data_IF_623621749949
#
_entry.id   IF_623621749949
#
_cell.length_a   1.000
_cell.length_b   1.000
_cell.length_c   1.000
_cell.angle_alpha   90.00
_cell.angle_beta   90.00
_cell.angle_gamma   90.00
#
_symmetry.space_group_name_H-M   'P 1'
#
loop_
_entity.id
_entity.type
_entity.pdbx_description
1 polymer ?
#
# COMPACT_ATOMS: atom_id res chain seq x y z
N UNK A 1 -7.29 -4.81 24.93
CA UNK A 1 -8.03 -5.27 24.83
C UNK A 1 -8.01 -6.71 25.26
N UNK A 2 -7.05 -7.50 26.03
CA UNK A 2 -6.65 -8.11 27.16
C UNK A 2 -7.48 -8.07 28.60
N UNK A 3 -6.92 -6.85 28.84
CA UNK A 3 -7.74 -5.83 30.28
C UNK A 3 -9.13 -6.10 30.75
N UNK A 4 -9.51 -6.26 29.63
CA UNK A 4 -11.42 -5.88 28.85
C UNK A 4 -11.87 -7.07 29.19
N UNK A 5 -11.32 -7.98 28.65
CA UNK A 5 -11.55 -9.23 28.57
C UNK A 5 -11.57 -10.39 29.90
N UNK A 6 -10.28 -9.75 30.57
CA UNK A 6 -9.84 -10.36 32.11
C UNK A 6 -10.98 -10.14 33.04
N UNK A 7 -11.63 -8.58 33.00
CA UNK A 7 -12.90 -8.35 33.62
C UNK A 7 -14.24 -9.09 33.55
N UNK A 8 -14.13 -9.24 32.01
CA UNK A 8 -15.65 -9.79 31.62
C UNK A 8 -15.65 -11.08 31.73
N UNK A 9 -15.25 -12.14 32.96
CA UNK A 9 -15.08 -13.10 34.08
C UNK A 9 -16.95 -14.10 33.50
N UNK A 10 -17.72 -13.11 33.57
CA UNK A 10 -19.46 -13.56 33.49
C UNK A 10 -19.40 -14.10 32.53
N UNK A 11 -18.86 -13.27 31.00
CA UNK A 11 -19.39 -13.37 29.68
C UNK A 11 -19.12 -14.71 29.08
N UNK A 12 -20.59 -15.58 29.20
CA UNK A 12 -20.65 -16.87 28.64
C UNK A 12 -20.22 -17.13 26.82
N UNK A 13 -20.21 -16.40 26.08
CA UNK A 13 -20.12 -15.89 24.65
C UNK A 13 -18.96 -14.77 24.56
N UNK A 14 -17.76 -15.37 23.72
CA UNK A 14 -16.94 -14.11 23.13
C UNK A 14 -16.99 -14.39 21.88
N UNK A 15 -16.99 -13.16 21.12
CA UNK A 15 -16.98 -13.08 20.04
C UNK A 15 -15.60 -12.21 19.50
N UNK A 16 -14.54 -12.70 18.57
CA UNK A 16 -13.55 -11.64 18.12
C UNK A 16 -13.57 -12.40 16.39
N UNK A 17 -13.75 -10.86 16.29
CA UNK A 17 -13.55 -10.55 14.40
C UNK A 17 -12.60 -9.95 14.11
N UNK A 18 -11.96 -10.47 13.27
CA UNK A 18 -10.76 -9.56 12.71
C UNK A 18 -10.62 -9.95 11.10
N UNK A 19 -9.76 -9.11 10.23
CA UNK A 19 -9.60 -9.34 9.17
C UNK A 19 -8.23 -9.67 8.86
N UNK A 20 -7.56 -9.94 9.78
CA UNK A 20 -5.91 -10.70 9.51
C UNK A 20 -6.00 -11.14 11.18
N UNK A 21 -5.31 -12.33 10.98
CA UNK A 21 -4.75 -12.48 12.29
C UNK A 21 -2.82 -12.81 11.52
N UNK A 22 -2.45 -12.13 12.75
CA UNK A 22 -0.80 -12.23 12.58
C UNK A 22 0.02 -13.36 13.10
N UNK A 23 0.87 -14.06 11.86
CA UNK A 23 1.43 -15.70 11.85
C UNK A 23 2.18 -15.32 13.25
N UNK A 24 2.51 -14.73 14.10
CA UNK A 24 2.94 -15.19 15.45
C UNK A 24 2.31 -15.77 16.54
N UNK A 25 2.56 -16.95 16.92
CA UNK A 25 2.62 -18.77 17.39
C UNK A 25 2.08 -17.57 18.78
N UNK A 26 2.45 -16.75 19.61
CA UNK A 26 2.34 -16.06 21.27
C UNK A 26 0.88 -15.68 20.59
N UNK A 27 1.01 -14.49 19.75
CA UNK A 27 -0.55 -13.98 19.72
C UNK A 27 -1.36 -14.76 19.01
N UNK A 28 -1.35 -15.85 18.26
CA UNK A 28 -2.44 -16.41 18.27
C UNK A 28 -2.99 -17.36 19.32
N UNK A 29 -2.20 -18.19 20.48
CA UNK A 29 -2.27 -18.67 21.54
C UNK A 29 -2.96 -17.88 22.70
N UNK A 30 -2.68 -16.62 22.60
CA UNK A 30 -3.44 -15.40 23.49
C UNK A 30 -4.69 -15.02 22.86
N UNK A 31 -4.87 -15.28 21.62
CA UNK A 31 -6.17 -14.70 21.24
C UNK A 31 -7.09 -15.97 21.24
N UNK A 32 -6.54 -17.51 21.37
CA UNK A 32 -6.96 -19.02 21.48
C UNK A 32 -7.41 -18.75 22.54
N UNK A 33 -6.60 -18.36 23.43
CA UNK A 33 -6.97 -18.14 25.10
C UNK A 33 -8.37 -17.30 25.56
N UNK A 34 -8.04 -16.50 25.30
CA UNK A 34 -9.49 -15.29 25.06
C UNK A 34 -10.57 -15.46 24.80
N UNK A 35 -10.82 -16.12 23.39
CA UNK A 35 -11.71 -16.42 22.61
C UNK A 35 -12.43 -17.95 21.99
N UNK A 36 -11.40 -18.68 22.04
CA UNK A 36 -11.50 -20.33 22.01
C UNK A 36 -11.05 -20.14 20.77
N UNK A 37 -11.25 -21.54 19.50
CA UNK A 37 -10.39 -21.73 18.42
C UNK A 37 -10.88 -20.93 17.44
N UNK A 38 -9.38 -20.35 16.28
CA UNK A 38 -9.79 -19.35 15.54
C UNK A 38 -10.28 -20.26 13.91
N UNK A 39 -11.31 -19.43 13.26
CA UNK A 39 -12.12 -19.96 12.10
C UNK A 39 -11.31 -18.99 10.85
N UNK A 40 -11.56 -19.33 9.66
CA UNK A 40 -11.62 -18.51 8.89
C UNK A 40 -12.87 -18.73 8.06
N UNK A 41 -13.56 -17.10 8.36
CA UNK A 41 -15.16 -17.41 7.77
C UNK A 41 -15.22 -17.36 6.21
N UNK A 42 -14.04 -16.79 5.66
CA UNK A 42 -14.20 -16.38 4.26
C UNK A 42 -12.61 -15.86 4.14
N UNK A 43 -12.29 -16.17 2.58
CA UNK A 43 -11.10 -15.57 2.16
C UNK A 43 -11.19 -14.25 1.32
N UNK A 44 -9.98 -13.99 0.64
CA UNK A 44 -10.00 -12.19 -0.05
C UNK A 44 -10.61 -12.78 -1.70
N UNK A 45 -9.75 -13.82 -1.58
CA UNK A 45 -10.16 -14.65 -3.44
C UNK A 45 -11.61 -14.64 -3.64
N UNK A 46 -12.66 -15.39 -2.28
CA UNK A 46 -13.77 -15.65 -2.55
C UNK A 46 -14.64 -14.35 -2.35
N UNK A 47 -14.29 -13.63 -1.52
CA UNK A 47 -14.76 -12.06 -1.58
C UNK A 47 -15.02 -11.30 -3.26
N UNK A 48 -13.66 -11.46 -3.75
CA UNK A 48 -13.60 -10.87 -5.41
C UNK A 48 -14.34 -11.69 -5.90
N UNK A 49 -14.44 -13.48 -5.97
CA UNK A 49 -15.18 -14.45 -6.94
C UNK A 49 -16.30 -14.08 -6.86
N UNK A 50 -16.70 -13.54 -5.49
CA UNK A 50 -18.34 -13.30 -5.27
C UNK A 50 -18.67 -12.08 -5.29
N UNK A 51 -17.89 -11.32 -6.01
CA UNK A 51 -18.23 -9.60 -6.24
C UNK A 51 -18.67 -8.62 -5.38
N UNK A 52 -18.13 -9.16 -3.60
CA UNK A 52 -18.47 -8.10 -2.43
C UNK A 52 -17.00 -7.51 -2.51
N UNK A 53 -16.21 -7.58 -3.34
CA UNK A 53 -14.87 -6.75 -3.32
C UNK A 53 -14.37 -6.84 -4.68
N UNK A 54 -13.81 -5.78 -4.99
CA UNK A 54 -13.20 -5.45 -6.94
C UNK A 54 -11.76 -6.11 -6.73
N UNK A 55 -11.68 -7.09 -7.80
CA UNK A 55 -10.82 -7.75 -8.42
C UNK A 55 -9.17 -6.76 -8.37
N UNK A 56 -8.13 -7.31 -7.77
CA UNK A 56 -6.94 -6.62 -7.24
C UNK A 56 -6.07 -7.24 -8.13
N UNK A 57 -5.90 -6.38 -9.51
CA UNK A 57 -4.30 -7.08 -10.32
C UNK A 57 -3.38 -6.07 -9.77
N UNK A 58 -2.22 -6.69 -9.40
CA UNK A 58 -0.90 -6.12 -9.24
C UNK A 58 0.20 -6.41 -10.10
N UNK A 59 0.27 -5.30 -10.57
CA UNK A 59 1.55 -4.44 -11.25
C UNK A 59 2.69 -4.51 -10.90
N UNK A 60 3.36 -5.91 -10.31
CA UNK A 60 5.48 -6.16 -9.93
C UNK A 60 6.22 -4.89 -10.95
N UNK A 61 6.42 -3.82 -10.55
CA UNK A 61 7.16 -2.78 -11.45
C UNK A 61 8.70 -2.69 -10.85
N UNK A 62 9.89 -3.82 -11.41
CA UNK A 62 11.38 -3.62 -10.72
C UNK A 62 11.57 -2.84 -11.67
N UNK A 63 12.41 -1.99 -10.95
CA UNK A 63 13.16 -0.51 -11.31
C UNK A 63 14.53 -1.13 -11.21
N UNK A 64 15.57 -1.12 -12.50
CA UNK A 64 16.81 -1.81 -12.36
C UNK A 64 17.79 -0.55 -12.17
N UNK A 65 18.29 -0.23 -11.38
CA UNK A 65 19.33 1.29 -11.41
C UNK A 65 21.11 0.95 -12.19
N UNK A 66 21.16 1.66 -12.47
CA UNK A 66 22.44 1.32 -13.07
C UNK A 66 23.82 0.56 -12.03
N UNK A 67 24.77 -0.22 -12.56
CA UNK A 67 25.79 -0.61 -11.77
C UNK A 67 26.67 0.36 -11.33
N UNK A 68 26.79 1.03 -11.61
CA UNK A 68 27.66 2.26 -10.94
C UNK A 68 26.91 2.84 -9.52
N UNK A 69 25.62 3.32 -9.21
CA UNK A 69 24.70 3.00 -8.20
C UNK A 69 24.67 2.39 -7.47
N UNK A 70 24.29 0.93 -8.15
CA UNK A 70 24.19 0.00 -7.04
C UNK A 70 25.40 -0.50 -6.24
N UNK A 71 26.96 -0.47 -6.69
CA UNK A 71 27.92 -0.18 -6.24
C UNK A 71 28.11 0.58 -4.99
N UNK A 72 27.92 1.96 -5.19
CA UNK A 72 27.86 2.62 -3.81
C UNK A 72 27.03 2.28 -2.80
N UNK A 73 25.85 1.86 -3.16
CA UNK A 73 24.98 1.25 -1.94
C UNK A 73 25.17 -0.04 -1.73
N UNK A 74 26.31 -1.06 -1.94
CA UNK A 74 27.08 -2.35 -1.63
C UNK A 74 27.03 -2.55 -0.17
N UNK A 75 27.16 -1.29 0.51
CA UNK A 75 27.41 -1.61 2.16
C UNK A 75 26.39 -1.16 2.78
N UNK A 76 25.12 0.17 2.11
CA UNK A 76 24.54 1.01 2.72
C UNK A 76 23.34 0.03 3.57
N UNK A 77 23.10 0.98 5.00
CA UNK A 77 22.74 0.59 5.81
C UNK A 77 21.00 0.82 4.99
N UNK A 78 20.48 0.10 5.93
CA UNK A 78 18.03 0.50 5.74
C UNK A 78 18.50 2.22 5.54
N UNK A 79 18.47 2.70 6.35
CA UNK A 79 18.15 4.20 6.15
C UNK A 79 19.29 4.71 4.78
N UNK A 80 20.31 4.77 4.69
CA UNK A 80 21.19 5.12 3.79
C UNK A 80 20.17 4.53 2.42
N UNK A 81 20.20 3.51 2.14
CA UNK A 81 19.27 2.58 0.99
C UNK A 81 17.66 3.23 0.77
N UNK A 82 17.01 3.63 1.73
CA UNK A 82 15.91 4.21 1.92
C UNK A 82 16.01 5.58 1.54
N UNK A 83 16.52 6.59 2.26
CA UNK A 83 17.05 8.16 1.91
C UNK A 83 17.45 8.17 0.22
N UNK A 84 18.66 7.30 -0.21
CA UNK A 84 18.89 6.97 -1.47
C UNK A 84 17.74 7.00 -2.39
N UNK A 85 17.14 5.57 -2.38
CA UNK A 85 15.61 5.25 -3.53
C UNK A 85 14.11 7.03 -3.56
N UNK A 86 14.01 6.94 -1.96
CA UNK A 86 12.94 8.46 -2.37
C UNK A 86 13.40 9.87 -2.66
N UNK A 87 14.73 9.90 -2.76
CA UNK A 87 15.57 11.19 -3.75
C UNK A 87 16.04 10.95 -4.79
N UNK A 88 15.87 9.76 -5.04
CA UNK A 88 16.14 9.10 -6.31
C UNK A 88 15.69 10.36 -7.77
N UNK A 89 15.84 11.03 -8.67
CA UNK A 89 14.83 11.68 -9.46
C UNK A 89 14.67 11.22 -10.48
N UNK A 90 15.03 10.21 -10.58
CA UNK A 90 14.57 9.27 -11.97
C UNK A 90 13.72 8.51 -11.64
N UNK A 91 13.45 7.62 -10.93
CA UNK A 91 12.51 7.01 -10.26
C UNK A 91 11.10 7.79 -10.01
N UNK A 92 11.37 9.05 -9.33
CA UNK A 92 10.44 9.84 -8.96
C UNK A 92 9.76 10.57 -9.84
N UNK A 93 10.35 10.92 -11.03
CA UNK A 93 9.85 11.26 -12.61
C UNK A 93 9.08 9.96 -12.99
N UNK A 94 9.65 8.88 -13.01
CA UNK A 94 8.74 7.34 -13.22
C UNK A 94 7.73 7.23 -12.75
N UNK A 95 7.65 7.17 -11.09
CA UNK A 95 6.02 7.32 -10.43
C UNK A 95 4.80 8.32 -10.93
N UNK A 96 5.80 9.84 -11.01
CA UNK A 96 4.74 10.57 -12.04
C UNK A 96 4.20 10.53 -12.82
N UNK A 97 5.15 9.72 -13.84
CA UNK A 97 4.63 9.75 -15.36
C UNK A 97 3.84 8.49 -15.14
N UNK A 98 3.48 7.60 -14.57
CA UNK A 98 3.10 6.34 -14.26
C UNK A 98 1.84 6.98 -13.67
N UNK A 99 1.56 7.27 -12.73
CA UNK A 99 0.16 8.06 -12.39
C UNK A 99 0.07 8.99 -13.41
N UNK A 100 0.51 10.10 -14.01
CA UNK A 100 -0.45 10.71 -15.01
C UNK A 100 -0.82 9.95 -16.20
N UNK A 101 -0.04 8.85 -16.17
CA UNK A 101 -0.95 8.06 -17.93
C UNK A 101 -1.99 7.43 -17.43
N UNK A 102 -2.41 7.16 -16.11
CA UNK A 102 -3.80 6.42 -15.14
C UNK A 102 -4.86 7.36 -15.78
N UNK A 103 -5.88 6.86 -16.40
CA UNK A 103 -7.25 7.68 -16.47
C UNK A 103 -8.01 7.30 -15.54
N UNK A 104 -8.30 7.89 -14.54
CA UNK A 104 -8.99 7.08 -13.67
C UNK A 104 -8.52 8.02 -12.00
N UNK A 105 -8.85 7.71 -11.07
CA UNK A 105 -8.56 8.24 -9.74
C UNK A 105 -7.10 7.50 -8.76
N UNK A 106 -6.34 7.98 -9.10
CA UNK A 106 -5.35 7.44 -8.69
C UNK A 106 -4.14 7.74 -7.44
N UNK A 107 -4.11 6.85 -6.20
CA UNK A 107 -3.39 7.21 -4.95
C UNK A 107 -2.03 6.59 -5.01
N UNK A 108 -0.77 7.64 -4.82
CA UNK A 108 -0.05 7.14 -4.17
C UNK A 108 0.77 7.37 -3.01
N UNK A 109 0.69 6.37 -2.71
CA UNK A 109 1.30 6.08 -0.77
C UNK A 109 3.26 6.51 -0.42
N UNK A 110 3.19 7.30 0.12
CA UNK A 110 4.23 7.55 0.34
C UNK A 110 4.94 7.48 1.91
N UNK A 111 5.72 7.52 2.93
CA UNK A 111 5.95 7.46 4.34
C UNK A 111 6.49 8.31 4.81
N UNK A 112 7.36 9.47 3.80
CA UNK A 112 8.52 10.60 4.39
C UNK A 112 7.56 11.73 4.03
N UNK A 113 7.01 12.70 4.72
CA UNK A 113 6.23 13.78 3.89
C UNK A 113 7.11 14.97 3.64
N UNK A 114 8.07 15.00 3.69
CA UNK A 114 9.13 16.78 3.76
C UNK A 114 9.99 16.15 2.32
N UNK A 115 10.74 14.77 2.91
CA UNK A 115 11.21 14.02 2.01
C UNK A 115 11.54 13.46 0.62
N UNK A 116 9.80 13.10 0.63
CA UNK A 116 9.04 12.28 -0.84
C UNK A 116 7.60 13.06 -1.06
N UNK A 117 6.88 12.57 -0.16
CA UNK A 117 5.48 13.24 -0.31
C UNK A 117 5.17 14.80 -1.09
N UNK A 118 5.72 15.60 -0.40
CA UNK A 118 5.79 16.95 -1.08
C UNK A 118 6.73 17.15 -2.49
N UNK A 119 7.70 16.42 -2.59
CA UNK A 119 8.56 16.29 -3.70
C UNK A 119 8.01 15.50 -4.54
N UNK A 120 7.07 14.40 -4.52
CA UNK A 120 6.22 14.02 -5.41
C UNK A 120 5.09 14.64 -5.91
N UNK A 121 4.41 15.24 -5.18
CA UNK A 121 3.57 16.59 -5.32
C UNK A 121 4.00 17.51 -5.99
N UNK A 122 5.16 18.57 -5.74
CA UNK A 122 5.76 19.83 -6.51
C UNK A 122 5.95 19.13 -7.93
N UNK A 123 6.37 18.02 -8.25
CA UNK A 123 6.60 17.37 -9.44
C UNK A 123 5.28 17.00 -10.11
N UNK A 124 4.05 16.45 -10.16
CA UNK A 124 2.95 16.11 -10.48
C UNK A 124 2.93 17.58 -10.95
N UNK A 125 2.43 18.63 -9.92
CA UNK A 125 2.11 20.03 -10.80
C UNK A 125 2.96 20.43 -11.73
N UNK A 126 4.23 20.78 -11.78
CA UNK A 126 5.09 20.82 -12.90
C UNK A 126 4.50 20.25 -13.88
N UNK A 127 4.35 19.16 -13.75
CA UNK A 127 4.17 17.94 -15.09
C UNK A 127 2.81 18.42 -15.71
N UNK A 128 1.43 18.53 -15.16
CA UNK A 128 0.23 18.45 -15.76
C UNK A 128 -0.38 19.78 -14.19
N UNK A 129 -0.68 20.88 -14.46
CA UNK A 129 -1.48 21.96 -13.77
C UNK A 129 -2.82 21.57 -14.21
N UNK A 130 -3.51 20.86 -14.81
CA UNK A 130 -4.93 20.98 -15.31
C UNK A 130 -5.90 19.25 -14.63
N UNK A 131 -4.92 18.69 -14.06
CA UNK A 131 -5.32 17.14 -13.00
C UNK A 131 -5.69 18.04 -11.84
N UNK A 132 -6.56 17.69 -11.40
CA UNK A 132 -6.64 17.74 -9.74
C UNK A 132 -5.85 16.80 -8.83
N UNK A 133 -4.71 17.55 -7.64
CA UNK A 133 -3.48 16.87 -7.18
C UNK A 133 -3.79 17.15 -6.00
N UNK A 134 -4.35 16.24 -4.90
CA UNK A 134 -4.51 16.41 -3.09
C UNK A 134 -3.34 15.71 -2.49
N UNK A 135 -3.34 16.32 -1.88
CA UNK A 135 -2.34 16.10 -0.95
C UNK A 135 -2.70 15.75 0.97
N UNK A 136 -2.53 14.33 1.45
CA UNK A 136 -2.78 13.62 2.56
C UNK A 136 -1.91 13.45 3.84
N UNK A 137 -1.21 14.22 4.76
CA UNK A 137 -0.32 13.72 5.41
C UNK A 137 -1.09 13.19 6.72
N UNK A 138 -0.26 12.90 8.14
CA UNK A 138 -0.39 12.35 9.22
C UNK A 138 -1.22 13.59 9.70
N UNK A 139 -0.66 14.71 9.43
CA UNK A 139 -1.34 16.15 9.94
C UNK A 139 -2.67 17.29 9.47
N UNK A 140 -2.69 16.41 8.57
CA UNK A 140 -4.26 16.98 7.73
C UNK A 140 -5.19 16.67 8.61
N UNK A 141 -6.31 17.66 8.94
CA UNK A 141 -7.15 17.60 9.67
C UNK A 141 -8.58 16.73 9.39
N UNK A 142 -8.96 16.12 9.94
CA UNK A 142 -10.55 15.03 9.82
C UNK A 142 -11.19 15.69 8.64
N UNK A 143 -11.64 17.23 9.17
CA UNK A 143 -12.12 17.95 8.26
C UNK A 143 -12.15 18.21 7.05
N UNK A 144 -10.69 18.18 6.58
CA UNK A 144 -10.09 18.36 5.41
C UNK A 144 -9.61 16.93 4.67
N UNK A 145 -9.60 16.04 5.41
CA UNK A 145 -9.41 14.77 4.61
C UNK A 145 -10.63 14.08 4.55
N UNK A 146 -11.88 14.88 4.93
CA UNK A 146 -13.24 14.62 4.71
C UNK A 146 -13.41 15.13 3.39
N UNK A 147 -13.25 16.20 3.09
CA UNK A 147 -13.68 17.35 1.89
C UNK A 147 -12.44 16.91 1.33
N UNK A 148 -11.36 16.25 0.76
CA UNK A 148 -10.79 15.54 0.07
C UNK A 148 -11.17 14.52 -0.26
N UNK A 149 -11.66 13.74 0.86
CA UNK A 149 -12.58 12.52 0.07
C UNK A 149 -14.12 12.77 -0.56
N UNK A 150 -14.57 13.78 -0.45
CA UNK A 150 -15.74 14.38 -1.02
C UNK A 150 -15.19 14.45 -2.60
N UNK A 151 -14.03 15.57 -2.74
CA UNK A 151 -14.03 16.37 -3.79
C UNK A 151 -13.49 15.47 -4.85
N UNK A 152 -12.70 13.87 -4.35
CA UNK A 152 -12.07 13.24 -5.37
C UNK A 152 -13.16 11.94 -5.41
N UNK A 153 -14.38 11.33 -4.58
CA UNK A 153 -15.76 11.08 -5.26
C UNK A 153 -16.45 11.47 -6.27
N UNK A 154 -16.59 12.74 -6.26
CA UNK A 154 -16.71 13.60 -7.60
C UNK A 154 -16.20 13.87 -8.85
N UNK A 155 -14.55 13.47 -8.81
CA UNK A 155 -13.62 13.72 -9.71
C UNK A 155 -13.30 12.20 -10.60
N UNK A 156 -12.63 11.81 -11.94
CA UNK A 156 -12.92 10.83 -12.60
C UNK A 156 -11.29 10.92 -12.59
N UNK A 157 -10.83 11.55 -12.66
CA UNK A 157 -9.14 11.57 -13.07
C UNK A 157 -7.97 12.37 -11.86
N UNK A 158 -8.88 12.16 -10.78
CA UNK A 158 -7.74 13.02 -9.56
C UNK A 158 -6.46 12.45 -8.96
N UNK A 159 -5.24 12.37 -8.75
CA UNK A 159 -4.42 12.58 -8.14
C UNK A 159 -3.98 12.68 -6.94
N UNK A 160 -4.04 11.53 -5.67
CA UNK A 160 -3.91 11.31 -4.40
C UNK A 160 -2.74 11.20 -4.09
N UNK A 161 -1.67 12.15 -3.03
CA UNK A 161 -0.58 11.71 -2.65
C UNK A 161 -0.53 11.99 -1.65
N UNK A 162 -0.55 10.39 -0.66
CA UNK A 162 -1.13 10.36 1.03
C UNK A 162 -0.08 9.69 1.47
N UNK A 163 0.50 9.77 2.98
CA UNK A 163 0.88 8.61 3.47
C UNK A 163 0.25 7.84 4.19
N UNK A 164 1.16 7.16 3.87
CA UNK A 164 0.39 5.28 4.35
C UNK A 164 -0.27 5.31 5.11
N UNK A 165 -0.27 6.27 6.73
CA UNK A 165 -0.53 6.69 8.05
C UNK A 165 -2.48 6.36 7.39
N UNK A 166 -2.40 7.27 6.35
CA UNK A 166 -3.71 7.25 6.08
C UNK A 166 -5.01 5.97 6.11
N UNK A 167 -4.31 5.37 5.43
CA UNK A 167 -4.87 3.87 5.24
C UNK A 167 -5.35 3.36 5.81
N UNK A 168 -3.92 3.50 7.40
CA UNK A 168 -4.59 2.59 8.42
C UNK A 168 -5.54 3.55 9.02
N UNK A 169 -6.42 4.85 9.20
CA UNK A 169 -7.12 5.41 9.94
C UNK A 169 -8.49 5.36 9.13
N UNK A 170 -8.65 4.95 7.95
CA UNK A 170 -9.87 4.71 7.87
C UNK A 170 -10.76 5.35 6.61
N UNK A 171 -9.94 6.41 6.25
CA UNK A 171 -9.81 6.55 5.17
C UNK A 171 -10.93 6.09 3.72
N UNK A 172 -11.94 6.06 3.77
CA UNK A 172 -12.28 5.17 2.46
C UNK A 172 -13.00 6.37 1.16
N UNK A 173 -11.88 6.01 0.30
CA UNK A 173 -11.84 6.76 -1.05
C UNK A 173 -12.94 5.86 -1.74
N UNK A 174 -13.94 6.26 -2.26
CA UNK A 174 -14.81 5.93 -3.03
C UNK A 174 -14.25 5.69 -4.89
N UNK A 175 -14.52 5.01 -5.37
CA UNK A 175 -14.03 5.18 -6.92
C UNK A 175 -12.40 5.38 -7.16
N UNK A 176 -11.73 4.85 -6.43
CA UNK A 176 -10.23 4.57 -6.15
C UNK A 176 -9.75 3.66 -7.55
N UNK A 177 -9.18 4.00 -8.93
CA UNK A 177 -9.00 2.71 -9.78
C UNK A 177 -7.26 2.49 -9.55
N UNK A 178 -6.45 3.31 -9.14
CA UNK A 178 -5.08 2.94 -9.16
C UNK A 178 -4.77 3.13 -7.90
N UNK A 179 -3.91 2.46 -6.88
CA UNK A 179 -2.89 2.75 -6.41
C UNK A 179 -1.34 1.80 -6.71
N UNK A 180 -0.18 3.18 -6.23
CA UNK A 180 1.24 3.13 -6.50
C UNK A 180 1.84 3.08 -4.97
N UNK A 181 2.41 1.83 -4.70
CA UNK A 181 3.61 2.19 -3.81
C UNK A 181 4.10 3.04 -3.74
N UNK A 182 4.41 4.25 -3.65
CA UNK A 182 6.10 4.84 -3.88
C UNK A 182 6.92 4.76 -2.90
N UNK A 183 7.29 3.85 -2.02
CA UNK A 183 7.70 3.46 -0.70
C UNK A 183 7.64 2.04 -0.69
N UNK A 184 9.09 1.62 -0.57
CA UNK A 184 9.57 0.23 -0.31
C UNK A 184 8.96 -0.75 0.96
N UNK A 185 7.62 -0.69 1.13
CA UNK A 185 6.90 -0.85 1.94
C UNK A 185 7.69 -2.38 2.43
N UNK A 186 7.89 -2.96 4.26
CA UNK A 186 7.69 -3.52 4.73
C UNK A 186 6.10 -4.39 4.62
N UNK A 187 6.40 -5.49 3.99
CA UNK A 187 4.86 -6.70 4.52
C UNK A 187 4.00 -6.65 6.14
N UNK A 188 3.28 -5.54 6.08
CA UNK A 188 2.41 -5.44 7.11
C UNK A 188 1.04 -6.06 6.09
N UNK A 189 0.31 -7.01 6.14
CA UNK A 189 -0.65 -7.94 6.02
C UNK A 189 -2.16 -6.88 6.03
N UNK A 190 -1.78 -6.08 7.09
CA UNK A 190 -2.90 -5.23 7.39
C UNK A 190 -3.32 -4.20 6.25
N UNK A 191 -2.21 -3.65 5.59
CA UNK A 191 -1.94 -2.76 4.63
C UNK A 191 -2.83 -3.52 2.99
N UNK A 192 -2.35 -4.76 2.60
CA UNK A 192 -2.91 -5.01 1.54
C UNK A 192 -4.50 -5.49 1.63
N UNK A 193 -4.88 -5.77 3.19
CA UNK A 193 -6.60 -6.00 3.71
C UNK A 193 -7.14 -4.40 3.24
N UNK A 194 -6.22 -3.29 3.89
CA UNK A 194 -7.07 -2.13 3.68
C UNK A 194 -6.77 -1.71 2.56
N UNK A 195 -6.21 -2.28 1.70
CA UNK A 195 -6.31 -1.52 -0.25
C UNK A 195 -7.24 -2.36 -0.71
N UNK A 196 -7.66 -3.79 -0.34
CA UNK A 196 -9.28 -3.91 -0.74
C UNK A 196 -10.29 -3.46 -0.60
N UNK A 197 -9.99 -2.71 1.07
CA UNK A 197 -11.00 -1.85 1.43
C UNK A 197 -11.29 -0.18 0.72
N UNK A 198 -10.38 0.20 0.24
CA UNK A 198 -9.90 1.39 -0.25
C UNK A 198 -10.37 1.43 -1.46
N UNK A 199 -10.18 0.09 -2.73
CA UNK A 199 -10.33 -0.16 -3.74
C UNK A 199 -11.42 -0.33 -4.18
N UNK A 200 -12.98 0.08 -3.56
CA UNK A 200 -14.06 0.24 -3.57
C UNK A 200 -14.55 0.69 -5.05
N UNK A 201 -14.66 -0.02 -6.17
CA UNK A 201 -15.19 0.75 -7.12
C UNK A 201 -16.76 0.67 -7.39
N UNK A 202 -17.25 1.86 -8.12
CA UNK A 202 -18.55 2.05 -8.52
C UNK A 202 -19.11 0.84 -9.37
N UNK A 203 -19.89 0.43 -9.56
CA UNK A 203 -21.16 -0.82 -10.27
C UNK A 203 -20.58 -1.13 -11.24
N UNK A 204 -19.92 0.05 -12.31
CA UNK A 204 -19.71 -0.49 -13.79
C UNK A 204 -17.90 -0.74 -13.60
N UNK A 205 -17.03 -0.76 -13.00
CA UNK A 205 -15.42 -1.04 -13.66
C UNK A 205 -15.16 -1.91 -11.91
N UNK A 206 -15.07 -3.42 -11.82
CA UNK A 206 -14.80 -4.00 -11.04
C UNK A 206 -13.46 -4.28 -10.75
N UNK A 207 -12.54 -3.84 -11.48
CA UNK A 207 -11.26 -3.64 -11.60
C UNK A 207 -10.00 -2.92 -10.82
N UNK A 208 -9.61 -2.94 -10.16
CA UNK A 208 -8.54 -1.98 -9.25
C UNK A 208 -7.11 -2.72 -9.77
N UNK A 209 -6.05 -1.60 -9.93
CA UNK A 209 -4.80 -1.75 -10.19
C UNK A 209 -3.85 -1.16 -9.10
N UNK A 210 -2.97 -2.47 -8.28
CA UNK A 210 -1.50 -2.03 -7.51
C UNK A 210 -0.91 -2.03 -8.33
N UNK A 211 0.05 -0.92 -8.40
CA UNK A 211 1.73 -0.77 -8.89
C UNK A 211 2.58 -0.53 -7.31
N UNK A 212 3.27 -2.36 -7.36
CA UNK A 212 4.16 -2.34 -6.82
C UNK A 212 5.80 -1.74 -7.31
N UNK A 213 6.09 -1.17 -6.92
CA UNK A 213 7.37 -0.43 -7.31
C UNK A 213 8.62 -1.38 -6.73
N UNK A 214 9.55 -1.78 -7.19
CA UNK A 214 10.94 -2.77 -6.49
C UNK A 214 11.80 -2.24 -6.89
N UNK A 215 12.21 -1.63 -5.79
CA UNK A 215 13.88 -0.85 -5.95
C UNK A 215 14.80 -2.47 -6.11
N UNK A 216 15.64 -1.74 -7.02
CA UNK A 216 16.62 -3.26 -7.50
C UNK A 216 17.74 -2.78 -7.53
N UNK A 217 18.39 -2.37 -5.86
CA UNK A 217 19.74 -2.22 -5.69
C UNK A 217 20.80 -3.41 -5.66
N UNK A 218 20.48 -4.50 -6.10
CA UNK A 218 21.43 -5.66 -5.97
C UNK A 218 22.81 -5.64 -5.81
N UNK A 219 23.56 -6.20 -5.25
CA UNK A 219 25.22 -6.12 -5.71
C UNK A 219 25.58 -7.64 -5.57
N UNK A 220 25.74 -7.48 -6.95
CA UNK A 220 26.81 -9.33 -7.07
C UNK A 220 25.36 -10.43 -6.27
N UNK A 221 25.77 -10.52 -5.26
CA UNK A 221 24.90 -11.69 -4.62
C UNK A 221 23.44 -11.65 -3.59
N UNK A 222 24.18 -10.35 -3.04
CA UNK A 222 23.54 -9.30 -1.87
C UNK A 222 22.23 -8.41 -2.35
N UNK A 223 21.05 -9.08 -1.81
CA UNK A 223 19.95 -8.19 -2.31
C UNK A 223 19.42 -7.44 -1.53
N UNK A 224 19.65 -5.77 -1.53
CA UNK A 224 19.18 -4.94 -0.81
C UNK A 224 17.91 -4.95 0.21
N UNK A 225 17.70 -4.09 0.97
CA UNK A 225 16.68 -4.16 1.77
C UNK A 225 15.00 -4.44 1.01
N UNK A 226 14.92 -3.46 -0.32
CA UNK A 226 13.73 -3.48 -0.86
C UNK A 226 13.11 -4.11 -1.41
N UNK A 227 14.20 -5.08 -2.29
CA UNK A 227 14.10 -6.49 -2.63
C UNK A 227 13.82 -7.42 -1.41
N UNK A 228 14.37 -7.27 -0.12
CA UNK A 228 13.82 -8.21 0.53
C UNK A 228 12.64 -7.79 1.15
N UNK A 229 11.70 -6.70 1.33
CA UNK A 229 10.21 -6.60 1.56
C UNK A 229 9.53 -6.89 0.59
N UNK A 230 9.97 -6.62 -0.74
CA UNK A 230 9.23 -7.11 -1.68
C UNK A 230 9.10 -8.72 -1.67
N UNK A 231 10.06 -9.53 -1.46
CA UNK A 231 10.07 -11.11 -1.40
C UNK A 231 8.72 -11.58 -0.31
N UNK A 232 9.03 -10.75 0.53
CA UNK A 232 7.69 -10.54 1.54
C UNK A 232 6.25 -10.25 1.11
N UNK A 233 6.22 -9.20 0.39
CA UNK A 233 4.91 -9.31 -0.05
C UNK A 233 4.61 -9.60 -0.87
N UNK A 234 5.45 -10.67 -1.70
CA UNK A 234 5.34 -11.29 -3.13
C UNK A 234 4.79 -12.76 -2.36
N UNK A 235 5.06 -13.66 -1.12
CA UNK A 235 4.74 -14.65 -0.62
C UNK A 235 3.43 -14.38 -0.22
N UNK A 236 2.79 -12.70 0.44
CA UNK A 236 1.56 -12.53 0.63
C UNK A 236 0.24 -12.36 -0.38
N UNK A 237 1.18 -12.25 -1.57
CA UNK A 237 0.45 -12.22 -3.00
C UNK A 237 -0.31 -13.48 -3.26
N UNK A 238 1.34 -14.30 -3.26
CA UNK A 238 0.94 -15.91 -3.22
C UNK A 238 -0.27 -16.80 -2.34
N UNK A 239 -0.19 -16.46 -1.12
CA UNK A 239 -0.57 -16.70 -0.23
C UNK A 239 -2.08 -16.72 -0.25
N UNK A 240 -2.41 -15.01 -0.53
CA UNK A 240 -3.90 -14.59 -0.90
C UNK A 240 -4.45 -14.80 -2.05
N UNK A 241 -3.49 -15.68 -3.02
CA UNK A 241 -3.93 -15.82 -4.31
C UNK A 241 -4.46 -14.56 -5.34
N UNK A 242 -3.66 -13.33 -5.21
CA UNK A 242 -3.79 -12.41 -6.14
C UNK A 242 -2.93 -12.39 -7.53
N UNK A 243 -3.70 -11.88 -8.60
CA UNK A 243 -2.95 -12.39 -9.75
C UNK A 243 -1.96 -11.15 -9.46
N UNK A 244 -1.02 -11.44 -10.39
CA UNK A 244 -0.13 -10.31 -10.74
C UNK A 244 1.25 -10.82 -11.97
N UNK A 245 1.34 -9.29 -12.28
CA UNK A 245 2.15 -9.59 -13.28
C UNK A 245 3.56 -8.35 -13.08
N UNK A 246 4.71 -9.46 -13.69
CA UNK A 246 6.18 -8.90 -13.58
C UNK A 246 6.64 -7.99 -14.65
N UNK A 247 7.15 -7.03 -14.27
CA UNK A 247 8.02 -6.26 -15.16
C UNK A 247 9.13 -5.56 -14.80
N UNK A 248 10.42 -5.58 -15.70
CA UNK A 248 11.23 -5.10 -15.46
C UNK A 248 11.84 -3.63 -16.08
N UNK A 249 12.38 -2.49 -15.53
CA UNK A 249 12.33 -1.51 -16.15
C UNK A 249 13.70 -0.97 -15.71
N UNK A 250 14.65 -0.42 -16.40
CA UNK A 250 15.50 -0.02 -16.19
C UNK A 250 15.55 1.81 -16.29
N UNK A 251 16.36 2.33 -15.01
CA UNK A 251 16.10 3.82 -14.57
C UNK A 251 17.14 4.43 -15.63
#
# INVERSE_FOLDING_TARGET
>A
MKGILEKSTFCRYRFGTTGTLTDCKTHKLVLEGLFGKTYTAITSKKLMDDKHISKLNIQCLQLEYPEEERETLKKATYQEEIDFIISHQKRNNFICNLALTQKGNTLILFNYVEKHGKVLMEMLMDKDSNRQIFFIAGETDVEQREDIRRATEGEKNAIIVASSGVLSTGVNIKNLQYLIFAHPYKAKIRNLQSIGRVLRLDDKNNKAVLYDIIDDLHWKRRNNYGLKHWKERLSIYLKEKFDYDYSVITL
#
